data_IF_725906130407
#
_entry.id   IF_725906130407
#
_cell.length_a   1.000
_cell.length_b   1.000
_cell.length_c   1.000
_cell.angle_alpha   90.00
_cell.angle_beta   90.00
_cell.angle_gamma   90.00
#
_symmetry.space_group_name_H-M   'P 1'
#
loop_
_entity.id
_entity.type
_entity.pdbx_description
1 polymer ?
#
# COMPACT_ATOMS: atom_id res chain seq x y z
N UNK A 1 1.94 5.12 5.52
CA UNK A 1 2.05 5.71 6.29
C UNK A 1 2.08 7.35 6.59
N UNK A 2 1.52 8.03 7.78
CA UNK A 2 2.11 9.66 7.96
C UNK A 2 1.90 9.59 9.38
N UNK A 3 2.91 10.41 9.62
CA UNK A 3 2.74 10.65 11.24
C UNK A 3 1.94 12.19 11.65
N UNK A 4 1.37 11.94 12.63
CA UNK A 4 0.27 12.51 12.76
C UNK A 4 0.68 13.25 14.56
N UNK A 5 -0.20 14.04 15.29
CA UNK A 5 0.19 14.79 16.53
C UNK A 5 -1.42 14.63 17.15
N UNK A 6 -2.26 14.50 18.20
CA UNK A 6 -2.72 14.28 18.81
C UNK A 6 -2.82 14.23 20.30
N UNK A 7 -3.14 15.55 21.03
CA UNK A 7 -3.58 15.68 22.40
C UNK A 7 -1.96 15.69 23.03
N UNK A 8 -0.54 16.27 22.05
CA UNK A 8 0.90 15.79 21.98
C UNK A 8 1.25 14.06 22.36
N UNK A 9 0.46 13.66 21.86
CA UNK A 9 0.85 12.42 21.70
C UNK A 9 0.74 12.20 20.24
N UNK A 10 1.95 10.96 19.56
CA UNK A 10 2.83 10.80 18.07
C UNK A 10 1.14 9.66 18.21
N UNK A 11 0.84 9.92 16.73
CA UNK A 11 0.39 8.30 16.20
C UNK A 11 0.72 8.02 14.72
N UNK A 12 0.43 7.24 14.08
CA UNK A 12 0.33 7.32 12.49
C UNK A 12 -0.79 6.59 11.97
N UNK A 13 -1.22 7.32 11.10
CA UNK A 13 -1.79 7.07 10.17
C UNK A 13 -2.25 6.87 8.64
N UNK A 14 -2.45 5.37 8.20
CA UNK A 14 -3.16 5.49 6.77
C UNK A 14 -3.05 6.41 5.90
N UNK A 15 -2.26 6.55 5.11
CA UNK A 15 -2.52 7.56 3.46
C UNK A 15 -3.97 7.08 2.96
N UNK A 16 -5.01 8.55 3.08
CA UNK A 16 -6.54 8.12 2.95
C UNK A 16 -6.09 8.48 1.39
N UNK A 17 -5.59 9.29 0.95
CA UNK A 17 -4.97 9.97 -0.22
C UNK A 17 -4.08 8.55 -1.36
N UNK A 18 -4.09 7.34 -0.96
CA UNK A 18 -3.76 6.47 -1.65
C UNK A 18 -4.61 5.73 -2.38
N UNK A 19 -4.29 5.39 -3.89
CA UNK A 19 -4.80 5.44 -5.07
C UNK A 19 -5.94 3.90 -4.56
N UNK A 20 -5.23 2.93 -4.08
CA UNK A 20 -6.31 1.82 -3.15
C UNK A 20 -7.21 2.12 -2.05
N UNK A 21 -6.98 3.01 -1.70
CA UNK A 21 -7.70 3.61 0.18
C UNK A 21 -8.27 4.44 -0.91
N UNK A 22 -8.44 5.42 -2.02
CA UNK A 22 -9.32 6.25 -2.19
C UNK A 22 -10.59 5.50 -2.91
N UNK A 23 -10.06 4.45 -4.23
CA UNK A 23 -10.95 3.88 -5.02
C UNK A 23 -11.88 3.40 -4.16
N UNK A 24 -11.20 2.13 -3.19
CA UNK A 24 -12.21 1.75 -2.36
C UNK A 24 -13.70 2.46 -1.39
N UNK A 25 -12.94 3.70 -0.95
CA UNK A 25 -13.84 4.55 -0.10
C UNK A 25 -14.70 5.33 -1.27
N UNK A 26 -14.44 5.99 -2.03
CA UNK A 26 -15.18 6.58 -3.17
C UNK A 26 -16.42 5.13 -4.13
N UNK A 27 -16.03 3.80 -4.05
CA UNK A 27 -16.35 3.14 -5.44
C UNK A 27 -17.46 2.34 -4.81
N UNK A 28 -17.27 2.38 -3.22
CA UNK A 28 -18.50 1.36 -2.16
C UNK A 28 -19.86 1.78 -2.25
N UNK A 29 -20.79 1.67 -3.08
CA UNK A 29 -22.39 1.72 -3.24
C UNK A 29 -22.93 2.33 -2.77
N UNK A 30 -22.01 2.27 -0.60
CA UNK A 30 -22.69 3.45 0.35
C UNK A 30 -21.39 3.37 0.81
N UNK A 31 -21.21 4.41 0.96
CA UNK A 31 -19.59 4.66 1.78
C UNK A 31 -19.05 4.33 3.02
N UNK A 32 -18.44 3.10 2.60
CA UNK A 32 -18.83 2.11 3.59
C UNK A 32 -18.24 2.09 5.20
N UNK A 33 -19.28 2.16 5.91
CA UNK A 33 -18.85 2.85 7.07
C UNK A 33 -18.17 1.68 8.02
N UNK A 34 -17.99 0.43 7.49
CA UNK A 34 -17.37 -0.31 8.23
C UNK A 34 -16.08 -0.72 7.47
N UNK A 35 -15.47 -0.37 6.07
CA UNK A 35 -13.98 -0.42 5.90
C UNK A 35 -13.28 1.23 6.42
N UNK A 36 -14.40 2.37 6.40
CA UNK A 36 -13.74 3.81 7.44
C UNK A 36 -13.33 3.39 8.83
N UNK A 37 -14.47 2.40 9.73
CA UNK A 37 -14.11 2.11 10.90
C UNK A 37 -13.19 0.76 11.34
N UNK A 38 -12.61 0.06 9.88
CA UNK A 38 -11.69 -0.78 10.10
C UNK A 38 -10.37 -0.14 9.96
N UNK A 39 -10.48 0.41 8.95
CA UNK A 39 -8.97 1.59 8.76
C UNK A 39 -8.71 1.95 10.01
N UNK A 40 -9.81 3.01 10.49
CA UNK A 40 -9.61 3.56 11.85
C UNK A 40 -8.74 2.57 13.19
N UNK A 41 -9.75 1.78 13.29
CA UNK A 41 -9.20 0.18 14.14
C UNK A 41 -7.91 0.16 14.42
N UNK A 42 -7.55 -0.14 12.75
CA UNK A 42 -6.08 -0.35 12.77
C UNK A 42 -4.81 0.67 13.24
N UNK A 43 -5.09 1.84 12.78
CA UNK A 43 -4.55 3.01 13.01
C UNK A 43 -4.26 3.30 14.05
N UNK A 44 -5.58 2.73 15.07
CA UNK A 44 -5.55 3.35 16.95
C UNK A 44 -5.20 2.11 17.46
N UNK A 45 -4.63 0.84 16.87
CA UNK A 45 -4.15 -0.44 17.29
C UNK A 45 -2.60 -0.36 17.22
N UNK A 46 -1.83 0.68 15.93
CA UNK A 46 -0.69 0.35 16.08
C UNK A 46 0.51 0.03 16.85
N UNK A 47 1.30 -0.45 18.14
CA UNK A 47 1.72 -0.54 18.85
C UNK A 47 3.03 -0.11 18.23
N UNK A 48 3.22 1.55 17.92
CA UNK A 48 4.35 2.06 17.64
C UNK A 48 5.53 2.18 19.16
N UNK A 49 5.14 2.49 20.65
CA UNK A 49 6.33 2.12 20.94
C UNK A 49 7.38 1.06 21.12
N UNK A 50 6.26 -0.97 20.95
CA UNK A 50 7.01 -1.81 20.79
C UNK A 50 7.30 -2.19 19.61
N UNK A 51 7.47 -1.73 18.64
CA UNK A 51 7.96 -1.49 17.35
C UNK A 51 9.33 -0.59 17.18
N UNK A 52 9.28 0.72 18.13
CA UNK A 52 10.25 1.30 18.32
C UNK A 52 11.45 0.37 19.33
N UNK A 53 10.89 -0.15 20.49
CA UNK A 53 11.94 -0.64 21.30
C UNK A 53 12.31 -2.33 20.10
N UNK A 54 11.75 -2.80 19.69
CA UNK A 54 12.25 -4.12 18.78
C UNK A 54 13.20 -3.50 17.82
N UNK A 55 12.90 -2.45 17.26
CA UNK A 55 13.99 -1.66 16.34
C UNK A 55 15.23 -1.42 17.19
N UNK A 56 14.73 -0.86 17.93
CA UNK A 56 16.04 -0.50 19.12
C UNK A 56 16.98 -1.89 19.58
N UNK A 57 16.40 -2.86 19.57
CA UNK A 57 17.11 -4.00 20.27
C UNK A 57 17.73 -4.74 19.58
N UNK A 58 17.07 -4.99 17.75
CA UNK A 58 17.07 -6.03 16.89
C UNK A 58 16.90 -5.89 15.65
N UNK A 59 18.12 -4.71 15.16
CA UNK A 59 17.71 -3.33 14.05
C UNK A 59 17.92 -4.63 12.85
N UNK A 60 18.23 -5.39 12.86
CA UNK A 60 18.60 -6.80 11.41
C UNK A 60 17.15 -7.51 11.56
N UNK A 61 16.42 -7.37 12.39
CA UNK A 61 15.11 -8.81 12.42
C UNK A 61 13.82 -8.22 11.76
N UNK A 62 14.14 -6.91 11.50
CA UNK A 62 12.81 -6.42 10.83
C UNK A 62 12.55 -6.96 9.49
N UNK A 63 11.38 -7.89 9.14
CA UNK A 63 10.96 -8.36 7.96
C UNK A 63 10.77 -7.09 6.85
N UNK A 64 11.17 -6.90 5.93
CA UNK A 64 10.49 -6.22 4.90
C UNK A 64 9.13 -6.51 4.86
N UNK A 65 8.02 -5.64 3.83
CA UNK A 65 6.79 -5.88 3.50
C UNK A 65 7.20 -6.91 2.47
N UNK A 66 6.03 -7.41 2.57
CA UNK A 66 6.54 -8.84 1.73
C UNK A 66 6.92 -9.68 1.72
N UNK A 67 8.26 -9.84 2.84
CA UNK A 67 9.37 -10.73 2.76
C UNK A 67 9.06 -12.00 3.27
N UNK A 68 9.36 -12.93 2.26
CA UNK A 68 9.15 -14.36 2.37
C UNK A 68 7.60 -14.80 1.76
N UNK A 69 6.63 -13.65 1.45
CA UNK A 69 5.54 -13.75 0.63
C UNK A 69 5.52 -14.65 -0.65
N UNK A 70 4.33 -15.60 -0.53
CA UNK A 70 4.90 -16.20 -2.51
C UNK A 70 4.41 -14.92 -3.40
N UNK A 71 5.31 -14.47 -4.59
CA UNK A 71 5.33 -13.73 -5.41
C UNK A 71 4.09 -13.14 -6.23
N UNK A 72 2.97 -14.34 -6.20
CA UNK A 72 1.40 -14.48 -6.34
C UNK A 72 0.80 -13.35 -5.33
N UNK A 73 0.68 -13.42 -4.14
CA UNK A 73 0.20 -12.46 -3.12
C UNK A 73 0.62 -10.88 -3.29
N UNK A 74 2.11 -10.92 -3.61
CA UNK A 74 2.64 -9.42 -3.95
C UNK A 74 2.01 -8.48 -5.95
N UNK A 75 2.00 -9.80 -6.40
CA UNK A 75 1.20 -9.50 -7.44
C UNK A 75 -0.38 -9.12 -7.72
N UNK A 76 -0.75 -9.77 -6.52
CA UNK A 76 -2.33 -9.23 -6.86
C UNK A 76 -2.40 -8.53 -5.97
N UNK A 77 -1.85 -7.66 -5.02
CA UNK A 77 -1.79 -6.77 -4.31
C UNK A 77 -1.38 -5.65 -5.39
N UNK A 78 -0.51 -5.73 -6.32
CA UNK A 78 -0.11 -4.77 -7.83
C UNK A 78 -1.10 -4.91 -8.49
N UNK A 79 -1.50 -5.95 -8.67
CA UNK A 79 -2.91 -5.95 -9.38
C UNK A 79 -3.95 -4.60 -9.57
N UNK A 80 -4.04 -4.93 -8.10
CA UNK A 80 -5.32 -3.70 -7.34
C UNK A 80 -5.02 -2.69 -7.43
N UNK A 81 -3.51 -2.29 -7.01
CA UNK A 81 -3.11 -0.64 -6.88
C UNK A 81 -3.31 -0.16 -8.09
N UNK A 82 -2.56 -1.51 -9.77
CA UNK A 82 -2.71 -0.91 -10.49
C UNK A 82 -3.82 -0.37 -11.34
N UNK A 83 -5.16 -1.14 -10.81
CA UNK A 83 -6.32 -0.87 -11.28
C UNK A 83 -6.56 0.78 -10.61
N UNK A 84 -6.58 0.39 -9.18
CA UNK A 84 -6.93 2.05 -8.68
C UNK A 84 -6.31 3.36 -9.12
N UNK A 85 -5.09 2.69 -9.47
CA UNK A 85 -3.84 3.84 -10.72
C UNK A 85 -4.75 4.38 -11.45
N UNK A 86 -5.10 3.54 -12.70
CA UNK A 86 -5.97 4.09 -13.95
C UNK A 86 -7.33 4.50 -13.68
N UNK A 87 -7.79 3.91 -12.34
CA UNK A 87 -9.22 4.40 -12.31
C UNK A 87 -9.15 5.77 -11.83
N UNK A 88 -8.17 6.33 -11.11
CA UNK A 88 -7.82 7.85 -10.65
C UNK A 88 -7.26 8.60 -11.94
N UNK A 89 -7.59 8.28 -13.08
CA UNK A 89 -7.29 8.99 -14.39
C UNK A 89 -5.63 8.37 -14.44
N UNK A 90 -4.93 8.32 -14.48
CA UNK A 90 -3.55 8.10 -15.01
C UNK A 90 -3.55 7.47 -16.21
N UNK A 91 -2.57 7.87 -16.79
CA UNK A 91 -2.12 6.89 -17.69
C UNK A 91 -1.43 5.56 -17.47
N UNK A 92 -1.65 4.84 -18.54
CA UNK A 92 -0.94 3.44 -18.21
C UNK A 92 0.18 3.53 -18.67
N UNK A 93 1.33 4.39 -18.91
CA UNK A 93 2.54 4.42 -18.72
C UNK A 93 2.80 5.48 -17.64
N UNK A 94 2.10 6.12 -16.74
CA UNK A 94 2.16 7.39 -15.98
C UNK A 94 1.89 5.48 -14.29
N UNK A 95 1.02 4.94 -14.76
CA UNK A 95 0.93 4.16 -13.47
C UNK A 95 1.73 3.01 -13.80
N UNK A 96 2.25 2.46 -14.92
CA UNK A 96 3.98 1.92 -14.72
C UNK A 96 4.82 2.64 -13.75
N UNK A 97 4.87 3.66 -14.26
CA UNK A 97 6.30 4.93 -13.79
C UNK A 97 5.78 4.99 -12.59
N UNK A 98 4.50 4.41 -11.98
CA UNK A 98 3.89 4.89 -10.23
C UNK A 98 4.48 3.49 -9.58
N UNK A 99 4.02 2.52 -10.26
CA UNK A 99 4.48 1.33 -9.27
C UNK A 99 5.71 1.42 -9.03
N UNK A 100 6.46 1.50 -10.42
CA UNK A 100 8.09 1.45 -9.87
C UNK A 100 8.96 2.14 -8.80
N UNK A 101 8.39 2.94 -8.16
CA UNK A 101 8.59 3.74 -7.19
C UNK A 101 8.19 3.77 -6.14
N UNK A 102 6.58 2.95 -6.06
CA UNK A 102 6.29 3.12 -5.14
C UNK A 102 6.20 1.71 -3.86
N UNK A 103 6.42 1.84 -2.53
CA UNK A 103 6.45 1.20 -1.57
C UNK A 103 5.12 0.58 -1.73
N UNK A 104 5.13 -1.11 -1.72
CA UNK A 104 6.40 -1.70 -0.90
C UNK A 104 7.11 -2.08 -2.40
N UNK A 105 6.51 -2.11 -3.95
CA UNK A 105 6.96 -2.61 -4.65
C UNK A 105 7.98 -1.98 -5.40
N UNK A 106 8.61 -0.97 -5.28
CA UNK A 106 10.37 -0.63 -5.21
C UNK A 106 11.22 -1.33 -4.69
N UNK A 107 10.85 -2.31 -3.56
CA UNK A 107 11.57 -3.36 -3.17
C UNK A 107 11.89 -4.61 -4.17
N UNK A 108 11.24 -4.71 -5.45
CA UNK A 108 10.25 -5.76 -5.89
C UNK A 108 11.36 -5.48 -7.69
N UNK A 109 11.79 -4.86 -8.11
CA UNK A 109 12.10 -4.39 -9.25
C UNK A 109 11.66 -5.14 -10.78
N UNK A 110 12.30 -6.12 -10.30
CA UNK A 110 12.24 -7.46 -11.61
C UNK A 110 10.87 -7.79 -11.60
N UNK A 111 9.81 -8.26 -10.12
CA UNK A 111 8.73 -8.40 -10.20
C UNK A 111 7.54 -7.40 -10.97
N UNK A 112 8.03 -6.22 -10.81
CA UNK A 112 7.44 -5.02 -11.42
C UNK A 112 7.70 -5.57 -12.94
N UNK A 113 8.65 -5.26 -13.59
CA UNK A 113 8.97 -5.23 -14.58
C UNK A 113 8.57 -6.41 -15.17
N UNK A 114 8.14 -7.58 -14.50
CA UNK A 114 7.71 -8.63 -15.49
C UNK A 114 6.07 -8.65 -14.99
N UNK A 115 5.42 -7.88 -14.20
CA UNK A 115 4.17 -7.66 -14.14
C UNK A 115 3.73 -6.82 -15.51
N UNK A 116 4.83 -5.59 -15.35
CA UNK A 116 4.25 -4.28 -16.39
C UNK A 116 4.36 -5.16 -17.95
N UNK A 117 5.50 -6.20 -18.50
CA UNK A 117 5.85 -6.91 -19.21
C UNK A 117 4.05 -7.78 -20.03
N UNK A 118 3.60 -8.18 -18.63
CA UNK A 118 2.11 -9.15 -18.58
C UNK A 118 1.53 -8.08 -19.37
N UNK A 119 1.14 -7.31 -18.86
CA UNK A 119 0.36 -5.81 -19.09
C UNK A 119 -0.14 -5.51 -20.22
N UNK A 120 1.11 -5.81 -21.37
CA UNK A 120 1.37 -4.78 -22.38
C UNK A 120 0.89 -6.17 -23.80
N UNK A 121 0.78 -7.09 -22.97
CA UNK A 121 -0.04 -8.57 -23.66
C UNK A 121 -1.12 -8.22 -24.09
N UNK A 122 -2.06 -7.54 -23.02
CA UNK A 122 -3.55 -7.57 -23.06
C UNK A 122 -4.21 -6.31 -23.98
N UNK A 123 -3.41 -5.76 -24.84
CA UNK A 123 -3.89 -4.88 -26.01
C UNK A 123 -3.82 -5.04 -27.32
N UNK A 124 -4.17 -6.33 -27.12
CA UNK A 124 -4.65 -6.26 -28.99
C UNK A 124 -6.28 -6.90 -29.23
#
# INVERSE_FOLDING_TARGET
MGKKIRHGKIFYSLNRQHPLIKEVLENSDEHNPAITALIRLIEETVPVPLIAMDNSENPDKQIKPFDKLPSQELIEVMTEVYKSLLASGLTVQEAHNRLAVMEPFNYYPELVASFIESKKGDTI
#
